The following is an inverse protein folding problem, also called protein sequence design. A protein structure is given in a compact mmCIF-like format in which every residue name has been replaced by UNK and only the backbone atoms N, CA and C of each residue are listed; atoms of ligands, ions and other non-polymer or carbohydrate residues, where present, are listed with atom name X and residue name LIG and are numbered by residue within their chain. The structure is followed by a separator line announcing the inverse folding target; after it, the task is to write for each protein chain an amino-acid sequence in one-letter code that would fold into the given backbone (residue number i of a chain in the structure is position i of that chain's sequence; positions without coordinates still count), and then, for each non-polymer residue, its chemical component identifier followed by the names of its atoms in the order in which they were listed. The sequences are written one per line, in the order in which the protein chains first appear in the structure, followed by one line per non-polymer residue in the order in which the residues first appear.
data_IF_932270045986
#
_entry.id   IF_932270045986
#
_cell.length_a   1.000
_cell.length_b   1.000
_cell.length_c   1.000
_cell.angle_alpha   90.00
_cell.angle_beta   90.00
_cell.angle_gamma   90.00
#
_symmetry.space_group_name_H-M   'P 1'
#
loop_
_entity.id
_entity.type
_entity.pdbx_description
1 polymer ?
#
# COMPACT_ATOMS: atom_id res chain seq x y z
N UNK A 1 6.24 -17.29 -12.34
CA UNK A 1 5.19 -17.09 -10.94
C UNK A 1 3.65 -16.73 -11.90
N UNK A 2 3.61 -15.81 -12.75
CA UNK A 2 2.23 -15.86 -13.41
C UNK A 2 1.72 -17.21 -13.38
N UNK A 3 2.31 -17.87 -14.61
CA UNK A 3 2.26 -19.49 -14.89
C UNK A 3 2.14 -20.69 -14.06
N UNK A 4 2.54 -20.37 -12.51
CA UNK A 4 2.61 -20.96 -11.69
C UNK A 4 0.91 -21.22 -11.25
N UNK A 5 0.96 -19.81 -10.59
CA UNK A 5 -0.55 -19.45 -10.20
C UNK A 5 -1.80 -19.35 -11.20
N UNK A 6 -1.47 -19.57 -12.67
CA UNK A 6 -2.34 -20.00 -13.29
C UNK A 6 -2.57 -21.72 -13.37
N UNK A 7 -1.85 -22.52 -13.14
CA UNK A 7 -1.64 -24.00 -12.35
C UNK A 7 -2.58 -23.77 -11.87
N UNK A 8 -2.18 -23.31 -10.58
CA UNK A 8 -2.57 -23.51 -8.89
C UNK A 8 -4.14 -23.33 -9.50
N UNK A 9 -4.39 -22.04 -9.91
CA UNK A 9 -5.88 -21.54 -10.06
C UNK A 9 -7.01 -22.93 -10.80
N UNK A 10 -5.82 -23.24 -12.11
CA UNK A 10 -6.73 -23.83 -12.91
C UNK A 10 -6.88 -25.53 -12.60
N UNK A 11 -6.09 -25.98 -11.33
CA UNK A 11 -5.95 -26.91 -10.88
C UNK A 11 -7.15 -26.81 -9.77
N UNK A 12 -7.37 -25.54 -9.05
CA UNK A 12 -8.56 -25.55 -8.21
C UNK A 12 -9.82 -25.56 -8.57
N UNK A 13 -9.87 -24.92 -9.94
CA UNK A 13 -10.72 -25.10 -10.74
C UNK A 13 -11.80 -26.45 -11.43
N UNK A 14 -10.57 -27.19 -11.86
CA UNK A 14 -11.00 -28.43 -12.23
C UNK A 14 -11.79 -29.43 -11.25
N UNK A 15 -10.98 -29.25 -10.26
CA UNK A 15 -11.36 -29.70 -8.93
C UNK A 15 -13.06 -29.17 -8.14
N UNK A 16 -13.57 -28.17 -9.01
CA UNK A 16 -14.84 -27.75 -8.53
C UNK A 16 -14.37 -26.91 -7.21
N UNK A 17 -13.60 -26.45 -6.36
CA UNK A 17 -13.18 -25.70 -5.10
C UNK A 17 -13.36 -24.28 -5.63
N UNK A 18 -13.42 -23.96 -7.19
CA UNK A 18 -13.92 -22.63 -7.04
C UNK A 18 -14.31 -22.23 -8.71
N UNK A 19 -15.18 -21.73 -9.17
CA UNK A 19 -16.33 -21.30 -10.08
C UNK A 19 -14.98 -20.59 -10.51
N UNK A 20 -15.09 -20.82 -11.61
CA UNK A 20 -14.67 -20.02 -13.30
C UNK A 20 -15.08 -18.78 -13.19
N UNK A 21 -16.21 -17.64 -12.64
CA UNK A 21 -16.23 -16.19 -12.42
C UNK A 21 -15.21 -15.86 -11.47
N UNK A 22 -15.11 -16.79 -10.22
CA UNK A 22 -13.56 -15.89 -9.68
C UNK A 22 -12.42 -16.37 -9.75
N UNK A 23 -12.24 -16.67 -10.72
CA UNK A 23 -10.58 -17.27 -11.47
C UNK A 23 -9.65 -16.28 -11.13
N UNK A 24 -9.81 -14.88 -12.00
CA UNK A 24 -8.86 -13.47 -11.65
C UNK A 24 -8.90 -12.95 -10.03
N UNK A 25 -9.76 -13.20 -9.37
CA UNK A 25 -9.86 -13.15 -8.29
C UNK A 25 -8.77 -13.75 -7.45
N UNK A 26 -8.48 -14.52 -7.63
CA UNK A 26 -8.20 -15.80 -7.09
C UNK A 26 -7.11 -15.66 -7.43
N UNK A 27 -6.39 -15.43 -8.85
CA UNK A 27 -5.35 -15.16 -9.19
C UNK A 27 -4.12 -13.66 -8.87
N UNK A 28 -4.93 -13.30 -8.43
CA UNK A 28 -4.90 -12.04 -7.61
C UNK A 28 -4.49 -11.63 -6.15
N UNK A 29 -5.57 -12.59 -5.81
CA UNK A 29 -5.02 -12.74 -4.04
C UNK A 29 -3.57 -13.50 -4.16
N UNK A 30 -3.29 -14.72 -4.58
CA UNK A 30 -2.31 -14.99 -4.93
C UNK A 30 -1.03 -14.19 -5.04
N UNK A 31 -1.08 -13.78 -6.03
CA UNK A 31 -0.57 -12.66 -6.59
C UNK A 31 0.00 -11.86 -6.00
N UNK A 32 -1.19 -11.23 -4.85
CA UNK A 32 -0.85 -10.04 -3.41
C UNK A 32 0.05 -10.56 -2.69
N UNK A 33 -0.43 -12.09 -1.72
CA UNK A 33 -0.33 -12.79 -0.79
C UNK A 33 1.54 -13.12 -1.60
N UNK A 34 2.03 -13.32 -2.32
CA UNK A 34 3.45 -13.57 -3.05
C UNK A 34 4.36 -12.68 -3.11
N UNK A 35 4.21 -11.42 -3.71
CA UNK A 35 4.42 -9.97 -3.12
C UNK A 35 4.66 -9.88 -1.72
N UNK A 36 3.40 -9.59 -0.89
CA UNK A 36 3.59 -9.51 0.49
C UNK A 36 4.68 -10.40 1.19
N UNK A 37 4.89 -11.72 0.85
CA UNK A 37 5.83 -12.20 1.39
C UNK A 37 7.34 -12.11 1.11
N UNK A 38 7.65 -11.53 -0.13
CA UNK A 38 8.56 -11.32 -0.69
C UNK A 38 9.21 -10.36 -0.53
N UNK A 39 8.19 -8.89 -0.09
CA UNK A 39 8.39 -7.88 0.38
C UNK A 39 9.29 -8.03 1.92
N UNK A 40 8.00 -8.93 3.03
CA UNK A 40 8.57 -8.91 4.02
C UNK A 40 10.07 -9.77 4.28
N UNK A 41 10.02 -10.77 3.43
CA UNK A 41 11.37 -11.56 3.08
C UNK A 41 12.65 -10.78 3.24
N UNK A 42 12.56 -9.53 2.00
CA UNK A 42 13.61 -8.49 1.41
C UNK A 42 13.80 -7.33 2.48
N UNK A 43 12.22 -7.45 3.40
CA UNK A 43 12.17 -5.98 4.16
C UNK A 43 12.98 -6.50 5.53
N UNK A 44 13.12 -7.51 5.74
CA UNK A 44 13.97 -8.56 6.92
C UNK A 44 15.46 -8.39 6.45
N UNK A 45 15.98 -8.41 5.37
CA UNK A 45 17.54 -8.61 4.86
C UNK A 45 17.41 -6.72 4.54
N UNK A 46 16.70 -6.01 4.17
CA UNK A 46 17.21 -4.72 4.47
C UNK A 46 17.29 -3.72 5.90
N UNK A 47 16.40 -4.27 6.53
CA UNK A 47 16.34 -4.06 7.91
C UNK A 47 17.27 -4.34 8.50
N UNK A 48 17.30 -5.44 8.59
CA UNK A 48 18.87 -6.06 8.85
C UNK A 48 20.22 -5.14 8.48
N UNK A 49 20.36 -5.00 7.14
CA UNK A 49 21.34 -4.37 6.90
C UNK A 49 21.64 -2.74 7.04
N UNK A 50 20.07 -2.54 7.31
CA UNK A 50 20.54 -0.60 7.89
C UNK A 50 20.91 -0.67 9.19
N UNK A 51 20.99 -1.52 9.84
CA UNK A 51 20.62 -1.92 11.52
C UNK A 51 19.32 -1.17 12.15
N UNK A 52 18.39 -0.98 11.55
CA UNK A 52 17.11 -1.04 11.54
C UNK A 52 15.97 -1.52 11.66
N UNK A 53 16.39 -3.07 11.91
CA UNK A 53 15.25 -4.03 11.51
C UNK A 53 13.85 -4.13 12.56
N UNK A 54 13.95 -2.98 13.65
CA UNK A 54 12.56 -2.79 14.35
C UNK A 54 11.42 -1.96 13.96
N UNK A 55 12.25 -0.44 13.56
CA UNK A 55 11.33 -0.15 12.76
C UNK A 55 10.84 -0.25 11.19
N UNK A 56 11.99 -1.09 10.93
CA UNK A 56 11.30 -1.46 9.40
C UNK A 56 10.14 -2.52 9.34
N UNK A 57 10.17 -3.46 10.96
CA UNK A 57 9.24 -4.15 10.73
C UNK A 57 7.90 -3.42 11.57
N UNK A 58 8.08 -2.29 12.26
CA UNK A 58 6.99 -1.44 12.49
C UNK A 58 6.08 -0.87 11.10
N UNK A 59 7.20 0.17 10.56
CA UNK A 59 6.90 0.14 9.24
C UNK A 59 5.93 -0.42 8.47
N UNK A 60 6.52 -2.00 8.09
CA UNK A 60 5.88 -2.46 7.21
C UNK A 60 4.19 -3.07 7.74
N UNK A 61 4.63 -3.07 9.04
CA UNK A 61 3.11 -3.56 9.55
C UNK A 61 1.86 -2.84 9.52
N UNK A 62 2.59 -1.03 10.00
CA UNK A 62 1.29 -0.31 9.42
C UNK A 62 1.33 -0.33 7.98
N UNK A 63 1.99 0.15 7.31
CA UNK A 63 1.45 0.19 5.66
C UNK A 63 1.05 -0.91 4.98
N UNK A 64 1.17 -2.00 5.35
CA UNK A 64 0.79 -3.75 5.02
C UNK A 64 -1.26 -2.83 5.46
N UNK A 65 -1.53 -2.92 6.69
CA UNK A 65 -2.84 -2.75 7.56
C UNK A 65 -3.50 -2.02 6.51
N UNK A 66 -2.49 -0.34 6.68
CA UNK A 66 -3.41 0.62 6.21
C UNK A 66 -3.46 0.79 4.93
N UNK A 67 -2.99 -0.28 4.17
CA UNK A 67 -2.82 -0.03 2.37
C UNK A 67 -3.90 -1.41 1.88
N UNK A 68 -4.02 -2.10 2.56
CA UNK A 68 -5.08 -3.54 2.35
C UNK A 68 -6.77 -2.88 2.33
N UNK A 69 -6.67 -1.61 3.16
CA UNK A 69 -7.99 -1.50 3.30
C UNK A 69 -8.29 -0.03 2.41
N UNK A 70 -6.99 0.91 2.67
CA UNK A 70 -7.66 2.26 1.87
C UNK A 70 -7.52 2.04 0.21
N UNK A 71 -6.45 1.07 -0.40
CA UNK A 71 -6.06 0.92 -1.25
C UNK A 71 -5.27 1.51 -2.19
N UNK A 72 -4.97 2.29 -3.56
CA UNK A 72 -3.96 3.01 -3.83
C UNK A 72 -3.82 2.85 -5.24
N UNK A 73 -2.66 3.12 -5.77
CA UNK A 73 -2.11 2.81 -7.49
C UNK A 73 -1.48 1.38 -6.84
N UNK A 74 -1.84 0.10 -8.11
CA UNK A 74 -0.97 -1.02 -8.18
C UNK A 74 -0.28 -0.61 -9.67
N UNK A 75 1.00 -0.52 -9.14
CA UNK A 75 2.03 -0.40 -10.23
C UNK A 75 1.57 -1.80 -11.60
N UNK A 76 1.44 -1.73 -12.77
CA UNK A 76 1.24 -2.57 -13.70
C UNK A 76 2.62 -3.53 -13.87
N UNK A 77 2.00 -5.06 -13.50
CA UNK A 77 3.29 -6.35 -12.93
C UNK A 77 3.50 -6.36 -11.29
N UNK A 78 3.67 -7.49 -10.84
CA UNK A 78 4.15 -7.83 -9.76
C UNK A 78 5.52 -7.44 -9.44
N UNK A 79 6.65 -7.03 -10.77
CA UNK A 79 7.90 -6.60 -10.57
C UNK A 79 8.19 -5.43 -9.83
N UNK A 80 6.72 -4.20 -10.75
CA UNK A 80 7.01 -3.10 -10.71
C UNK A 80 6.46 -2.64 -9.35
N UNK A 81 5.23 -3.40 -8.15
CA UNK A 81 4.73 -3.35 -7.33
C UNK A 81 5.85 -3.75 -6.41
N UNK A 82 6.62 -4.77 -6.57
CA UNK A 82 8.26 -5.12 -5.66
C UNK A 82 8.78 -4.75 -5.60
N UNK A 83 9.24 -4.15 -6.74
CA UNK A 83 10.54 -2.83 -6.29
C UNK A 83 10.26 -1.82 -6.27
N UNK A 84 8.68 -1.05 -6.06
CA UNK A 84 8.61 0.45 -5.83
C UNK A 84 8.30 0.14 -4.38
N UNK A 85 7.73 -0.85 -3.83
CA UNK A 85 7.27 -1.44 -2.20
C UNK A 85 9.19 -1.36 -1.13
N UNK A 86 10.74 -2.09 -2.07
CA UNK A 86 11.47 -1.75 -1.84
C UNK A 86 11.88 -0.73 -2.04
N UNK A 87 11.66 -0.08 -2.78
CA UNK A 87 11.95 1.82 -2.67
C UNK A 87 11.60 2.60 -1.89
N UNK A 88 10.45 2.39 -1.44
CA UNK A 88 10.01 2.80 -0.61
C UNK A 88 9.93 2.38 1.01
N UNK A 89 10.26 1.28 0.97
CA UNK A 89 10.76 0.69 2.35
C UNK A 89 12.73 1.76 2.82
N UNK A 90 13.51 1.52 1.81
CA UNK A 90 14.85 2.24 1.81
C UNK A 90 14.62 3.39 1.76
N UNK A 91 13.98 4.18 1.05
CA UNK A 91 13.44 5.75 1.57
C UNK A 91 13.12 6.37 3.04
N UNK A 92 12.44 5.34 3.08
CA UNK A 92 11.76 5.06 4.71
C UNK A 92 13.25 4.96 6.00
N UNK A 93 13.89 3.95 5.62
CA UNK A 93 15.08 3.97 6.12
C UNK A 93 16.46 4.91 6.08
N UNK A 94 15.83 5.33 4.98
CA UNK A 94 16.66 6.60 5.37
C UNK A 94 16.35 8.05 5.51
N UNK A 95 15.23 8.23 5.63
CA UNK A 95 14.65 8.98 6.45
C UNK A 95 14.68 8.78 7.49
N UNK A 96 14.73 7.41 8.42
CA UNK A 96 14.48 7.51 10.15
C UNK A 96 16.02 7.95 10.22
N UNK A 97 17.04 7.50 9.45
CA UNK A 97 18.95 8.00 9.50
C UNK A 97 18.81 9.43 9.63
N UNK A 98 18.29 10.47 8.69
CA UNK A 98 18.66 11.52 8.02
C UNK A 98 19.15 12.70 9.39
N UNK A 99 18.53 12.54 10.39
CA UNK A 99 18.36 13.06 11.66
C UNK A 99 19.08 15.13 11.82
N UNK A 100 18.16 15.46 10.68
CA UNK A 100 17.77 16.71 11.44
C UNK A 100 16.51 17.79 11.42
N UNK A 101 16.73 19.59 11.98
CA UNK A 101 16.33 19.69 12.72
C UNK A 101 14.79 20.14 12.58
N UNK A 102 14.18 19.85 11.13
CA UNK A 102 13.07 20.05 10.80
C UNK A 102 12.35 18.75 10.46
N UNK A 103 13.26 17.58 10.37
CA UNK A 103 12.69 16.50 9.84
C UNK A 103 11.50 16.01 10.60
N UNK A 104 11.15 16.23 11.91
CA UNK A 104 9.55 15.71 12.55
C UNK A 104 8.85 16.90 11.82
N UNK A 105 8.56 17.67 12.38
CA UNK A 105 7.99 18.67 11.38
C UNK A 105 7.22 18.76 9.88
N UNK A 106 8.41 17.81 9.53
CA UNK A 106 8.18 17.71 7.99
C UNK A 106 6.98 16.70 7.60
N UNK A 107 7.54 15.51 8.77
CA UNK A 107 6.88 14.14 8.67
C UNK A 107 5.33 14.52 9.00
N UNK A 108 5.25 15.71 9.92
CA UNK A 108 3.86 15.66 10.72
C UNK A 108 2.71 16.48 9.54
N UNK A 109 3.59 17.57 9.12
CA UNK A 109 2.68 17.69 8.00
C UNK A 109 2.32 16.55 6.64
N UNK A 110 3.79 16.49 6.88
CA UNK A 110 3.22 15.41 5.44
C UNK A 110 2.03 14.31 5.36
N UNK A 111 2.56 13.78 6.77
CA UNK A 111 1.30 12.87 7.39
C UNK A 111 0.03 13.18 7.81
N UNK A 112 -0.25 14.65 8.18
CA UNK A 112 -1.70 14.99 8.03
C UNK A 112 -2.29 15.26 6.84
N UNK A 113 -1.50 16.07 5.61
CA UNK A 113 -2.11 16.06 4.38
C UNK A 113 -2.11 14.88 3.62
N UNK A 114 -1.35 13.29 3.87
CA UNK A 114 -1.53 12.29 3.23
C UNK A 114 -2.87 11.45 4.31
N UNK A 115 -2.91 12.10 5.42
CA UNK A 115 -3.87 11.07 6.02
C UNK A 115 -5.48 12.07 5.88
N UNK A 116 -5.63 13.12 5.45
CA UNK A 116 -5.94 13.97 5.34
C UNK A 116 -7.17 13.39 3.65
N UNK A 117 -6.23 13.19 2.72
CA UNK A 117 -6.65 12.45 1.57
C UNK A 117 -6.86 11.48 1.92
N UNK A 118 -6.24 10.59 2.14
CA UNK A 118 -6.81 8.98 2.63
C UNK A 118 -8.16 8.91 3.46
N UNK A 119 -8.68 9.70 4.48
CA UNK A 119 -9.69 9.89 4.95
C UNK A 119 -10.67 10.44 4.28
N UNK A 120 -11.09 11.06 3.28
CA UNK A 120 -11.74 11.59 2.57
C UNK A 120 -12.15 10.46 0.88
N UNK A 121 -11.16 10.24 0.68
CA UNK A 121 -10.77 9.19 -0.63
C UNK A 121 -10.70 7.57 -0.34
N UNK A 122 -10.90 7.62 0.97
CA UNK A 122 -11.21 5.84 0.92
C UNK A 122 -12.01 5.05 0.95
N UNK A 123 -12.47 4.04 0.43
CA UNK A 123 -11.53 3.04 -0.02
C UNK A 123 -11.46 3.72 -1.44
N UNK A 124 -9.88 3.29 -2.13
CA UNK A 124 -9.59 3.73 -4.06
C UNK A 124 -9.97 2.18 -4.13
N UNK A 125 -11.26 2.23 -5.62
CA UNK A 125 -11.95 0.96 -6.38
C UNK A 125 -10.64 0.98 -7.40
N UNK A 126 -10.16 -0.28 -6.93
CA UNK A 126 -9.74 -1.01 -7.92
C UNK A 126 -10.02 -2.03 -8.79
N UNK A 127 -9.56 -1.76 -10.47
CA UNK A 127 -10.24 -2.41 -11.37
C UNK A 127 -10.24 -4.10 -11.33
N UNK A 128 -9.24 -4.41 -10.37
CA UNK A 128 -9.13 -6.18 -10.32
C UNK A 128 -9.76 -6.29 -9.17
N UNK A 129 -10.47 -5.70 -8.43
CA UNK A 129 -11.16 -5.84 -7.14
C UNK A 129 -12.40 -5.13 -6.95
N UNK A 130 -13.61 -5.40 -7.83
CA UNK A 130 -14.49 -4.92 -8.31
C UNK A 130 -15.68 -4.76 -6.60
N UNK A 131 -16.07 -3.98 -5.94
CA UNK A 131 -16.38 -3.96 -4.98
C UNK A 131 -17.90 -3.72 -4.86
N UNK A 132 -18.69 -3.90 -4.53
CA UNK A 132 -20.18 -3.85 -4.06
C UNK A 132 -20.27 -2.97 -3.58
N UNK A 133 -21.03 -2.29 -3.66
CA UNK A 133 -21.32 -0.61 -3.04
C UNK A 133 -21.72 -1.38 -1.24
N UNK A 134 -21.78 -2.14 -0.86
CA UNK A 134 -21.92 -1.94 0.27
C UNK A 134 -20.57 -2.49 1.18
N UNK A 135 -19.56 -3.24 0.29
CA UNK A 135 -18.86 -3.45 0.44
C UNK A 135 -17.44 -2.53 0.93
N UNK A 136 -17.84 -1.27 -0.25
CA UNK A 136 -16.88 -0.17 -0.61
C UNK A 136 -17.31 0.35 0.95
N UNK A 137 -18.56 0.57 1.46
CA UNK A 137 -18.84 1.32 2.42
C UNK A 137 -17.85 0.82 3.98
N UNK A 138 -17.99 -0.44 4.14
CA UNK A 138 -17.12 -1.14 5.30
C UNK A 138 -15.98 -1.06 5.14
N UNK A 139 -15.17 -1.48 3.76
CA UNK A 139 -13.40 -0.90 3.77
C UNK A 139 -13.28 0.53 3.94
N UNK A 140 -14.05 0.90 3.40
CA UNK A 140 -13.75 2.44 3.61
C UNK A 140 -13.75 3.27 4.82
N UNK A 141 -14.63 2.43 5.78
CA UNK A 141 -14.66 2.71 7.52
C UNK A 141 -13.34 2.34 7.75
N UNK A 142 -13.26 1.28 7.58
CA UNK A 142 -12.28 0.61 8.00
C UNK A 142 -10.64 1.22 8.17
N UNK A 143 -10.67 1.54 6.35
CA UNK A 143 -9.38 2.28 6.34
C UNK A 143 -9.18 3.66 6.97
N UNK A 144 -10.42 4.50 7.23
CA UNK A 144 -10.69 5.64 8.04
C UNK A 144 -10.24 5.45 9.47
N UNK A 145 -10.58 4.41 9.61
CA UNK A 145 -9.97 3.85 11.58
C UNK A 145 -8.57 3.71 11.42
N UNK A 146 -8.43 2.74 10.58
CA UNK A 146 -6.82 2.55 11.25
C UNK A 146 -5.65 4.09 10.57
N UNK A 147 -6.00 4.57 9.67
CA UNK A 147 -5.70 6.23 9.13
C UNK A 147 -5.41 6.52 10.77
N UNK A 148 -6.71 6.80 11.34
CA UNK A 148 -7.08 7.78 12.54
C UNK A 148 -5.60 7.07 14.02
N UNK A 149 -6.03 6.00 13.82
CA UNK A 149 -5.06 5.34 14.54
C UNK A 149 -3.62 5.07 14.43
N UNK A 150 -3.39 5.06 12.93
CA UNK A 150 -1.80 5.37 12.58
C UNK A 150 -1.18 6.65 13.04
N UNK A 151 -1.99 7.91 12.90
CA UNK A 151 -1.56 9.09 13.42
C UNK A 151 -1.66 9.31 14.74
N UNK A 152 -2.55 8.44 15.37
CA UNK A 152 -2.42 8.68 17.47
C UNK A 152 -1.49 8.10 17.69
N UNK A 153 -1.43 6.79 17.11
CA UNK A 153 0.18 5.99 17.10
C UNK A 153 1.35 7.10 17.07
N UNK A 154 1.28 7.33 16.31
CA UNK A 154 2.50 8.26 15.30
C UNK A 154 2.62 9.14 16.07
N UNK A 155 1.69 10.28 16.59
CA UNK A 155 1.70 11.36 17.88
C UNK A 155 2.15 10.62 19.11
N UNK A 156 1.60 9.69 19.54
CA UNK A 156 2.48 8.77 21.01
C UNK A 156 3.42 8.64 20.87
N UNK A 157 3.61 7.81 19.56
CA UNK A 157 5.85 7.62 19.57
C UNK A 157 6.66 8.39 19.78
N UNK A 158 5.79 10.07 18.74
CA UNK A 158 7.36 11.00 18.98
C UNK A 158 7.41 11.53 20.42
N UNK A 159 6.69 11.13 21.29
CA UNK A 159 6.77 11.26 22.87
C UNK A 159 7.73 10.12 23.64
N UNK A 160 7.90 9.28 22.66
CA UNK A 160 8.54 7.94 23.41
C UNK A 160 9.70 7.06 22.13
N UNK A 161 9.89 7.59 21.31
CA UNK A 161 11.21 6.93 20.35
C UNK A 161 10.63 7.87 19.04
N UNK A 162 10.86 8.79 18.40
CA UNK A 162 10.70 9.48 17.19
C UNK A 162 11.45 9.03 16.11
N UNK A 163 12.09 7.34 15.96
CA UNK A 163 12.35 7.25 14.68
C UNK A 163 11.14 5.75 14.64
N UNK A 164 10.31 5.28 16.14
CA UNK A 164 9.40 4.78 15.78
C UNK A 164 8.14 5.56 15.36
N UNK A 165 7.83 6.56 15.38
CA UNK A 165 6.87 7.30 15.25
C UNK A 165 7.20 7.81 13.63
N UNK A 166 8.36 7.75 12.85
CA UNK A 166 8.85 8.56 11.62
C UNK A 166 8.20 7.03 10.74
N UNK A 167 8.28 5.82 11.33
CA UNK A 167 8.18 4.85 10.77
C UNK A 167 6.29 4.39 10.53
N UNK A 168 5.66 4.98 11.97
CA UNK A 168 3.91 4.78 11.06
C UNK A 168 3.97 5.76 10.81
N UNK A 169 3.96 6.96 10.72
CA UNK A 169 3.65 7.88 10.17
C UNK A 169 4.31 8.41 8.50
N UNK A 170 5.35 7.53 8.18
CA UNK A 170 6.12 6.87 6.85
C UNK A 170 4.62 6.23 6.27
N UNK A 171 4.12 5.40 6.79
CA UNK A 171 3.32 4.62 6.27
C UNK A 171 2.11 5.46 5.71
N UNK A 172 1.64 5.88 6.59
CA UNK A 172 0.21 6.96 6.28
C UNK A 172 1.00 7.98 4.86
N UNK A 173 1.63 8.34 5.04
CA UNK A 173 2.18 9.03 3.70
C UNK A 173 2.71 8.33 2.55
N UNK A 174 2.96 7.11 2.84
CA UNK A 174 3.14 6.86 1.14
C UNK A 174 1.95 5.94 0.80
N UNK A 175 1.32 5.85 1.76
CA UNK A 175 -0.07 5.09 1.25
C UNK A 175 -0.87 6.68 0.70
N UNK A 176 -0.67 7.72 1.34
CA UNK A 176 -0.88 8.84 0.59
C UNK A 176 -0.62 9.45 -0.69
N UNK A 177 0.76 9.34 -1.17
CA UNK A 177 1.63 9.20 -2.10
C UNK A 177 1.03 8.41 -3.09
N UNK A 178 0.32 7.44 -3.02
CA UNK A 178 0.07 6.26 -3.70
C UNK A 178 -1.47 6.71 -4.37
N UNK A 179 -2.44 7.15 -3.30
CA UNK A 179 -3.39 7.92 -3.90
C UNK A 179 -3.68 9.06 -4.88
N UNK A 180 -2.60 9.59 -4.92
CA UNK A 180 -1.75 11.09 -5.52
C UNK A 180 -1.25 10.48 -7.12
N UNK A 181 -0.62 9.26 -7.11
CA UNK A 181 -0.21 8.78 -8.38
C UNK A 181 -1.52 7.95 -8.88
N UNK A 182 -2.41 7.36 -8.03
CA UNK A 182 -4.19 7.08 -8.49
C UNK A 182 -4.24 7.88 -9.32
N UNK A 183 -4.41 8.60 -8.72
CA UNK A 183 -5.14 9.67 -9.04
C UNK A 183 -4.78 10.59 -10.66
N UNK A 184 -3.50 10.61 -10.41
CA UNK A 184 -2.80 10.78 -11.85
C UNK A 184 -2.97 10.56 -12.88
N UNK A 185 -2.96 8.93 -12.55
CA UNK A 185 -3.32 7.24 -13.48
C UNK A 185 -4.55 7.86 -14.22
N UNK A 186 -5.54 8.11 -13.43
CA UNK A 186 -7.49 8.10 -13.85
C UNK A 186 -7.26 9.10 -14.67
N UNK A 187 -6.69 10.27 -14.31
CA UNK A 187 -6.91 11.55 -15.26
C UNK A 187 -6.30 11.58 -16.87
N UNK A 188 -4.75 10.71 -16.76
CA UNK A 188 -4.34 10.37 -17.91
C UNK A 188 -4.95 9.59 -18.86
N UNK A 189 -5.06 8.18 -17.93
CA UNK A 189 -6.43 7.31 -18.91
C UNK A 189 -8.03 8.43 -19.69
N UNK A 190 -8.60 8.92 -18.40
CA UNK A 190 -9.41 9.66 -19.30
C UNK A 190 -9.32 10.68 -20.04
N UNK A 191 -7.73 11.42 -20.21
CA UNK A 191 -7.60 12.58 -21.67
C UNK A 191 -6.92 11.47 -22.75
N UNK A 192 -6.35 10.10 -22.49
CA UNK A 192 -5.94 9.74 -23.33
C UNK A 192 -7.27 9.18 -24.32
N UNK A 193 -8.25 8.70 -23.92
CA UNK A 193 -9.52 8.20 -24.41
C UNK A 193 -10.07 9.24 -25.14
N UNK A 194 -10.54 10.71 -23.88
CA UNK A 194 -11.26 11.63 -24.79
C UNK A 194 -9.76 12.14 -26.01
N UNK A 195 -8.50 11.98 -26.65
CA UNK A 195 -7.89 12.05 -27.51
C UNK A 195 -8.35 11.22 -28.37
N UNK A 196 -8.52 9.63 -28.40
CA UNK A 196 -8.72 8.35 -29.70
C UNK A 196 -10.18 8.86 -30.17
N UNK A 197 -11.02 9.28 -29.03
CA UNK A 197 -13.05 9.33 -29.76
C UNK A 197 -13.06 10.39 -30.56
N UNK A 198 -12.32 11.10 -30.61
CA UNK A 198 -12.03 12.73 -31.35
C UNK A 198 -11.08 12.81 -32.63
N UNK A 199 -10.41 11.53 -32.95
CA UNK A 199 -9.59 11.32 -34.21
C UNK A 199 -10.49 10.21 -35.34
#
# INVERSE_FOLDING_TARGET
MRKLFERIVDFMEENGSIQSEYRDVYLFALQTIAVYAFNIGTGVVIGAAFGELLYCMIFLIAFMLLRQEAGGYHAPGWMSCYFLSCGILVLTLLWIKAEFAYQTCLTIAAALAAGMGIFLFAPLEDKNKPLEEAEKKVIGKKARIIVVTELILGMVFLAVNQRAAYAVLGAVIWCGVSYLAWSVKRYTEKNGKSREDNN
#
